data_IF_531189273550
#
_entry.id   IF_531189273550
#
_cell.length_a   1.000
_cell.length_b   1.000
_cell.length_c   1.000
_cell.angle_alpha   90.00
_cell.angle_beta   90.00
_cell.angle_gamma   90.00
#
_symmetry.space_group_name_H-M   'P 1'
#
loop_
_entity.id
_entity.type
_entity.pdbx_description
1 polymer ?
#
# COMPACT_ATOMS: atom_id res chain seq x y z
N UNK A 1 -8.10 5.25 -9.14
CA UNK A 1 -6.97 6.01 -8.70
C UNK A 1 -7.65 7.58 -8.51
N UNK A 2 -6.81 8.49 -7.90
CA UNK A 2 -6.67 9.42 -6.91
C UNK A 2 -5.98 10.57 -7.25
N UNK A 3 -6.56 12.01 -7.15
CA UNK A 3 -5.09 12.63 -7.15
C UNK A 3 -4.65 13.02 -6.07
N UNK A 4 -3.50 13.81 -5.46
CA UNK A 4 -2.82 14.00 -4.37
C UNK A 4 -4.22 14.64 -3.28
N UNK A 5 -5.19 15.35 -4.20
CA UNK A 5 -5.81 16.22 -2.95
C UNK A 5 -7.30 15.70 -2.80
N UNK A 6 -7.73 14.32 -3.82
CA UNK A 6 -8.83 13.61 -3.29
C UNK A 6 -8.34 12.79 -2.34
N UNK A 7 -7.07 11.93 -2.37
CA UNK A 7 -6.23 11.54 -1.30
C UNK A 7 -6.35 12.31 -0.05
N UNK A 8 -6.29 13.43 0.15
CA UNK A 8 -6.24 14.21 1.21
C UNK A 8 -7.03 14.80 1.94
N UNK A 9 -8.31 14.97 0.84
CA UNK A 9 -9.10 15.49 1.35
C UNK A 9 -10.18 14.29 2.19
N UNK A 10 -10.32 12.80 1.70
CA UNK A 10 -10.96 11.98 1.93
C UNK A 10 -10.22 11.37 3.50
N UNK A 11 -8.81 11.66 3.32
CA UNK A 11 -8.23 11.11 4.69
C UNK A 11 -8.62 12.00 5.70
N UNK A 12 -8.68 12.93 5.17
CA UNK A 12 -9.13 14.30 6.67
C UNK A 12 -10.02 13.93 7.20
N UNK A 13 -11.25 12.52 7.03
CA UNK A 13 -12.26 12.46 8.05
C UNK A 13 -12.22 11.30 8.22
N UNK A 14 -10.84 10.49 7.75
CA UNK A 14 -10.51 9.10 8.05
C UNK A 14 -9.56 9.20 9.72
N UNK A 15 -9.70 8.27 10.49
CA UNK A 15 -9.25 8.31 11.81
C UNK A 15 -7.81 7.81 11.53
N UNK A 16 -6.69 8.73 11.87
CA UNK A 16 -5.45 9.02 11.69
C UNK A 16 -4.25 7.87 12.51
N UNK A 17 -5.01 6.97 13.20
CA UNK A 17 -4.85 5.77 14.04
C UNK A 17 -4.89 4.65 12.81
N UNK A 18 -5.62 4.21 12.59
CA UNK A 18 -5.87 3.30 11.41
C UNK A 18 -4.87 2.54 10.28
N UNK A 19 -4.46 2.05 10.15
CA UNK A 19 -3.83 1.19 8.88
C UNK A 19 -4.46 0.32 8.23
N UNK A 20 -3.70 0.52 6.79
CA UNK A 20 -4.23 -0.11 5.58
C UNK A 20 -3.28 -0.97 5.01
N UNK A 21 -3.41 -2.37 5.48
CA UNK A 21 -2.72 -3.65 5.59
C UNK A 21 -3.37 -4.40 5.40
N UNK A 22 -3.18 -5.26 3.47
CA UNK A 22 -3.87 -6.57 4.09
C UNK A 22 -3.32 -7.13 4.55
N UNK A 23 -3.64 -8.30 5.57
CA UNK A 23 -3.35 -9.21 5.99
C UNK A 23 -4.22 -10.75 6.04
N UNK A 24 -3.52 -12.05 6.11
CA UNK A 24 -3.62 -13.47 6.42
C UNK A 24 -2.71 -13.97 7.54
N UNK A 25 -3.81 -14.88 8.12
CA UNK A 25 -2.42 -16.03 9.03
C UNK A 25 -2.62 -17.10 8.05
N UNK A 26 -3.65 -17.16 7.11
CA UNK A 26 -3.36 -18.75 6.24
C UNK A 26 -2.30 -18.47 5.05
N UNK A 27 -1.04 -19.17 6.11
CA UNK A 27 0.02 -18.91 5.13
C UNK A 27 0.39 -19.94 3.76
N UNK A 28 -0.73 -20.88 3.69
CA UNK A 28 -0.89 -21.86 2.83
C UNK A 28 0.92 -22.35 2.51
N UNK A 29 0.86 -22.54 1.19
CA UNK A 29 2.51 -22.63 0.82
C UNK A 29 3.52 -22.15 0.92
N UNK A 30 3.16 -20.35 1.47
CA UNK A 30 4.19 -19.56 1.87
C UNK A 30 4.77 -20.03 3.37
N UNK A 31 3.80 -21.00 3.82
CA UNK A 31 5.05 -21.12 5.25
C UNK A 31 6.00 -22.71 4.95
N UNK A 32 5.84 -23.40 4.04
CA UNK A 32 7.43 -23.83 3.97
C UNK A 32 8.11 -23.71 2.77
N UNK A 33 8.29 -22.52 2.01
CA UNK A 33 8.12 -21.82 1.05
C UNK A 33 9.24 -20.76 1.25
N UNK A 34 8.67 -19.87 2.87
CA UNK A 34 9.05 -18.64 3.13
C UNK A 34 9.19 -18.43 4.46
N UNK A 35 8.37 -19.25 5.42
CA UNK A 35 9.06 -18.76 6.68
C UNK A 35 9.67 -19.83 7.49
N UNK A 36 9.75 -21.13 6.75
CA UNK A 36 10.99 -22.29 7.26
C UNK A 36 12.16 -22.13 7.19
N UNK A 37 12.29 -21.83 5.66
CA UNK A 37 13.42 -21.58 4.98
C UNK A 37 14.52 -20.53 5.65
N UNK A 38 15.59 -20.37 6.24
CA UNK A 38 16.43 -19.49 6.48
C UNK A 38 16.87 -18.82 5.36
N UNK A 39 17.14 -17.86 5.07
CA UNK A 39 17.96 -16.90 4.17
C UNK A 39 18.38 -16.10 4.55
N UNK A 40 19.51 -15.49 4.13
CA UNK A 40 20.13 -14.59 3.67
C UNK A 40 19.99 -13.52 2.60
N UNK A 41 19.10 -12.24 2.65
CA UNK A 41 19.25 -11.42 1.73
C UNK A 41 20.14 -10.35 1.50
N UNK A 42 21.05 -10.29 1.18
CA UNK A 42 21.86 -9.10 0.98
C UNK A 42 21.36 -8.15 0.49
N UNK A 43 20.25 -8.09 -0.03
CA UNK A 43 19.50 -6.66 -0.77
C UNK A 43 18.37 -5.87 -0.16
N UNK A 44 18.88 -6.45 1.16
CA UNK A 44 18.08 -5.46 2.24
C UNK A 44 19.15 -4.55 2.95
N UNK A 45 20.30 -4.88 2.90
CA UNK A 45 21.13 -3.84 3.19
C UNK A 45 22.71 -3.52 2.61
N UNK A 46 22.31 -4.42 0.94
CA UNK A 46 23.79 -3.54 0.24
C UNK A 46 22.88 -2.89 -0.75
N UNK A 47 23.46 -1.72 -1.27
CA UNK A 47 23.03 -1.26 -2.68
C UNK A 47 22.97 -1.88 -3.79
N UNK A 48 23.63 -3.28 -3.95
CA UNK A 48 23.79 -4.08 -5.20
C UNK A 48 23.07 -4.89 -4.92
N UNK A 49 21.90 -5.57 -5.81
CA UNK A 49 21.23 -6.74 -5.99
C UNK A 49 21.91 -8.05 -6.06
N UNK A 50 22.03 -8.62 -5.36
CA UNK A 50 22.66 -9.99 -5.02
C UNK A 50 21.71 -11.21 -4.88
N UNK A 51 22.35 -12.25 -5.10
CA UNK A 51 21.71 -13.71 -4.77
C UNK A 51 21.18 -13.82 -3.28
N UNK A 52 20.05 -14.66 -3.36
CA UNK A 52 19.77 -14.87 -1.63
C UNK A 52 20.45 -16.10 -1.46
N UNK A 53 21.36 -15.95 -0.03
CA UNK A 53 21.76 -16.85 0.00
C UNK A 53 20.94 -17.84 1.10
N UNK A 54 20.61 -19.46 0.71
CA UNK A 54 20.09 -20.31 1.41
C UNK A 54 20.50 -21.24 2.64
N UNK A 55 20.35 -21.55 3.82
CA UNK A 55 20.83 -22.16 4.56
C UNK A 55 20.38 -23.59 4.21
N UNK A 56 21.20 -24.44 4.36
CA UNK A 56 20.60 -25.61 4.07
C UNK A 56 19.51 -26.52 5.54
N UNK A 57 19.73 -26.04 6.67
CA UNK A 57 18.58 -25.90 7.56
C UNK A 57 17.68 -25.52 7.49
N UNK A 58 16.21 -25.89 7.99
CA UNK A 58 15.37 -24.98 8.20
C UNK A 58 15.03 -25.11 9.69
N UNK A 59 14.22 -24.17 9.72
CA UNK A 59 13.05 -23.87 10.66
C UNK A 59 11.62 -23.74 10.70
N UNK A 60 11.22 -24.55 12.29
CA UNK A 60 9.91 -24.55 12.40
C UNK A 60 9.52 -23.10 12.49
N UNK A 61 7.88 -23.00 12.10
CA UNK A 61 7.03 -22.14 12.14
C UNK A 61 6.78 -21.70 13.62
N UNK A 62 7.56 -20.12 14.09
CA UNK A 62 7.26 -20.10 15.51
C UNK A 62 6.04 -20.38 15.93
N UNK A 63 5.95 -20.73 17.78
CA UNK A 63 4.77 -20.91 18.12
C UNK A 63 4.75 -19.86 19.49
N UNK A 64 5.72 -18.89 19.18
CA UNK A 64 5.61 -17.81 20.39
C UNK A 64 4.65 -16.52 19.55
N UNK A 65 4.32 -16.35 18.56
CA UNK A 65 3.73 -15.70 18.28
C UNK A 65 2.90 -16.35 16.33
N UNK A 66 1.67 -15.69 16.31
CA UNK A 66 0.93 -15.59 15.14
C UNK A 66 1.76 -15.21 13.42
N UNK A 67 2.19 -15.86 12.89
CA UNK A 67 2.33 -15.18 11.08
C UNK A 67 1.32 -14.78 10.55
N UNK A 68 1.81 -13.83 10.02
CA UNK A 68 0.75 -13.01 9.47
C UNK A 68 1.55 -12.74 7.94
N UNK A 69 0.82 -13.08 6.71
CA UNK A 69 1.43 -12.44 5.55
C UNK A 69 0.50 -11.60 4.57
N UNK A 70 0.96 -10.98 3.90
CA UNK A 70 0.15 -9.95 2.88
C UNK A 70 0.82 -9.34 1.80
N UNK A 71 0.21 -8.15 1.24
CA UNK A 71 0.61 -7.19 -0.10
C UNK A 71 1.99 -6.56 0.89
N UNK A 72 2.97 -6.14 -0.11
CA UNK A 72 4.16 -5.54 0.84
C UNK A 72 3.96 -4.02 0.77
N UNK A 73 2.55 -3.39 -0.01
CA UNK A 73 2.50 -2.85 0.11
C UNK A 73 1.56 -2.23 0.86
N UNK A 74 1.87 -1.14 1.59
CA UNK A 74 0.72 -0.93 3.64
C UNK A 74 0.80 0.38 3.41
N UNK A 75 -0.26 1.05 4.22
CA UNK A 75 -0.58 2.48 4.32
C UNK A 75 -0.67 2.25 6.29
N UNK A 76 0.37 2.71 6.99
CA UNK A 76 0.69 2.90 8.30
C UNK A 76 0.75 4.05 8.67
N UNK A 77 0.03 3.99 10.14
CA UNK A 77 0.08 5.28 11.15
C UNK A 77 1.12 5.82 11.76
N UNK A 78 1.27 6.81 11.88
CA UNK A 78 2.87 7.09 12.57
C UNK A 78 3.12 6.67 13.56
N UNK A 79 1.51 6.57 15.07
CA UNK A 79 2.20 5.87 15.72
C UNK A 79 2.39 4.15 15.61
N UNK A 80 1.94 3.29 14.66
CA UNK A 80 2.55 2.17 14.90
C UNK A 80 3.82 1.93 14.38
N UNK A 81 4.35 3.05 13.20
CA UNK A 81 5.66 3.41 12.92
C UNK A 81 6.62 3.50 14.25
N UNK A 82 6.42 4.60 14.92
CA UNK A 82 7.24 4.66 15.90
C UNK A 82 7.14 3.77 17.22
N UNK A 83 6.13 2.87 17.33
CA UNK A 83 5.65 1.66 17.96
C UNK A 83 6.97 0.75 17.54
N UNK A 84 7.25 0.21 15.85
CA UNK A 84 8.03 -0.66 15.51
C UNK A 84 9.72 0.05 15.47
N UNK A 85 9.64 1.05 14.97
CA UNK A 85 10.97 1.89 14.86
C UNK A 85 11.87 1.83 16.94
N UNK A 86 10.65 2.54 17.41
CA UNK A 86 11.23 2.71 19.46
C UNK A 86 11.15 1.15 19.83
N UNK A 87 10.48 0.34 19.50
CA UNK A 87 10.43 -0.94 20.27
C UNK A 87 10.12 -0.81 21.64
N UNK A 88 9.22 -0.25 21.97
CA UNK A 88 9.25 -0.35 23.25
C UNK A 88 8.75 -1.48 24.21
N UNK A 89 8.04 -2.57 23.45
CA UNK A 89 8.22 -3.65 23.75
C UNK A 89 8.80 -4.29 22.65
N UNK A 90 9.26 -5.69 23.47
CA UNK A 90 10.40 -6.66 22.35
C UNK A 90 10.06 -7.58 21.21
N UNK A 91 7.99 -7.10 21.24
CA UNK A 91 8.00 -7.94 19.78
C UNK A 91 8.12 -7.25 18.46
N UNK A 92 8.60 -6.23 18.40
CA UNK A 92 8.99 -5.69 17.06
C UNK A 92 10.39 -5.87 16.75
N UNK A 93 11.12 -5.92 18.10
CA UNK A 93 12.53 -6.37 17.72
C UNK A 93 12.59 -8.00 17.59
N UNK A 94 11.80 -8.68 18.36
CA UNK A 94 11.83 -10.41 18.11
C UNK A 94 11.22 -10.52 16.73
N UNK A 95 10.42 -9.89 16.05
CA UNK A 95 9.89 -9.95 15.15
C UNK A 95 10.61 -9.72 13.72
N UNK A 96 11.71 -8.52 13.99
CA UNK A 96 12.24 -7.90 12.99
C UNK A 96 13.72 -9.19 13.07
N UNK A 97 14.50 -9.36 14.29
CA UNK A 97 15.01 -10.87 14.17
C UNK A 97 14.63 -11.96 13.67
N UNK A 98 13.56 -12.40 13.43
CA UNK A 98 12.90 -13.48 12.59
C UNK A 98 12.85 -13.34 11.35
N UNK A 99 11.92 -11.73 10.59
CA UNK A 99 12.01 -11.85 9.47
C UNK A 99 13.13 -11.30 8.55
N UNK A 100 14.40 -10.57 9.20
CA UNK A 100 15.30 -10.57 8.61
C UNK A 100 16.29 -11.98 7.83
N UNK A 101 15.60 -13.08 8.21
CA UNK A 101 16.16 -14.44 7.76
C UNK A 101 14.44 -15.12 6.92
N UNK A 102 13.48 -14.02 6.22
CA UNK A 102 12.21 -14.72 5.55
C UNK A 102 12.50 -14.29 4.30
N UNK A 103 11.87 -15.07 3.68
CA UNK A 103 11.80 -14.53 2.24
C UNK A 103 11.04 -13.79 1.96
N UNK A 104 11.09 -12.55 1.25
CA UNK A 104 10.16 -11.33 0.91
C UNK A 104 9.59 -10.69 2.49
N UNK A 105 10.05 -10.46 3.06
CA UNK A 105 10.43 -10.32 4.69
C UNK A 105 9.56 -9.35 5.08
N UNK A 106 9.42 -7.85 3.90
CA UNK A 106 8.03 -7.22 3.85
C UNK A 106 6.89 -7.28 3.28
N UNK A 107 6.86 -8.75 3.12
CA UNK A 107 5.25 -9.07 3.40
C UNK A 107 4.80 -9.64 3.96
N UNK A 108 5.69 -9.93 5.28
CA UNK A 108 4.93 -10.43 6.81
C UNK A 108 5.68 -9.76 7.93
N UNK A 109 6.87 -9.20 8.27
CA UNK A 109 6.89 -8.07 9.25
C UNK A 109 5.63 -7.52 9.55
N UNK A 110 5.62 -6.28 9.04
CA UNK A 110 4.17 -5.25 9.61
C UNK A 110 3.06 -6.09 10.01
N UNK A 111 2.40 -7.09 9.07
CA UNK A 111 1.34 -7.53 9.62
C UNK A 111 1.55 -8.50 10.69
N UNK A 112 2.44 -9.25 11.01
CA UNK A 112 2.57 -9.76 12.16
C UNK A 112 2.98 -8.97 13.16
N UNK A 113 3.92 -7.99 13.23
CA UNK A 113 4.12 -7.05 14.36
C UNK A 113 2.50 -6.23 14.79
N UNK A 114 1.40 -6.04 13.77
CA UNK A 114 0.57 -5.56 13.78
C UNK A 114 -0.26 -6.20 14.61
N UNK A 115 -0.44 -7.23 13.84
CA UNK A 115 -1.56 -8.05 14.72
C UNK A 115 -1.23 -8.97 15.85
N UNK A 116 0.18 -9.22 16.29
CA UNK A 116 -0.04 -9.69 17.59
C UNK A 116 0.39 -8.24 18.45
N UNK A 117 0.04 -7.22 18.55
CA UNK A 117 0.36 -6.17 19.09
C UNK A 117 -1.09 -6.15 19.59
N UNK A 118 -1.39 -5.92 20.79
CA UNK A 118 -2.70 -5.65 21.52
C UNK A 118 -3.25 -4.50 21.59
N UNK A 119 -2.54 -3.56 21.52
CA UNK A 119 -2.80 -1.80 20.89
C UNK A 119 -3.14 -1.81 19.38
N UNK A 120 -2.67 -2.30 18.71
CA UNK A 120 -3.06 -1.59 17.54
C UNK A 120 -3.56 -3.28 16.74
N UNK A 121 -3.91 -4.21 16.69
CA UNK A 121 -4.21 -5.28 16.23
C UNK A 121 -6.01 -5.01 16.03
N UNK A 122 -6.85 -4.02 15.96
CA UNK A 122 -7.95 -3.56 16.21
C UNK A 122 -8.09 -2.55 15.00
N UNK A 123 -6.75 -2.07 14.93
CA UNK A 123 -6.61 -0.71 14.33
C UNK A 123 -6.11 -0.99 12.74
N UNK A 124 -6.31 -2.64 12.17
CA UNK A 124 -6.12 -3.27 10.97
C UNK A 124 -7.32 -3.18 9.85
N UNK A 125 -7.04 -2.41 9.26
CA UNK A 125 -8.18 -2.05 8.09
C UNK A 125 -7.28 -3.04 6.82
N UNK A 126 -7.99 -4.05 6.98
CA UNK A 126 -7.77 -5.33 5.88
C UNK A 126 -7.86 -5.26 4.38
N UNK A 127 -6.62 -3.96 3.65
CA UNK A 127 -6.67 -3.93 2.26
C UNK A 127 -5.53 -2.83 2.15
N UNK A 128 -5.10 -2.71 1.15
CA UNK A 128 -3.89 -1.81 0.65
C UNK A 128 -4.15 -0.63 -0.21
N UNK A 129 -5.56 -0.70 -0.75
CA UNK A 129 -6.09 0.59 -1.58
C UNK A 129 -5.59 0.59 -2.79
N UNK A 130 -5.06 -0.82 -3.15
CA UNK A 130 -4.22 -1.06 -4.95
C UNK A 130 -5.42 -2.00 -5.88
N UNK A 131 -5.65 -1.04 -6.96
CA UNK A 131 -6.39 -1.88 -7.72
C UNK A 131 -5.16 -2.72 -8.16
N UNK A 132 -5.26 -3.96 -8.83
CA UNK A 132 -4.72 -4.75 -9.27
C UNK A 132 -5.30 -6.37 -9.92
N UNK A 133 -5.10 -6.55 -10.87
CA UNK A 133 -5.49 -7.83 -11.91
C UNK A 133 -4.59 -8.68 -11.81
N UNK A 134 -5.03 -9.73 -11.05
CA UNK A 134 -4.53 -11.53 -11.30
C UNK A 134 -4.74 -11.91 -12.16
N UNK A 135 -3.73 -12.63 -13.33
CA UNK A 135 -4.56 -13.93 -14.10
C UNK A 135 -5.17 -14.73 -13.59
N UNK A 136 -5.71 -15.99 -14.03
CA UNK A 136 -6.15 -17.31 -13.29
C UNK A 136 -5.73 -18.29 -14.51
N UNK A 137 -4.87 -19.08 -13.60
CA UNK A 137 -3.99 -19.17 -12.10
C UNK A 137 -3.06 -17.57 -12.28
N UNK A 138 -3.04 -17.42 -11.06
CA UNK A 138 -2.05 -15.97 -10.08
C UNK A 138 -0.74 -16.18 -11.11
N UNK A 139 -0.06 -15.64 -11.71
CA UNK A 139 1.64 -15.19 -11.84
C UNK A 139 2.22 -14.98 -10.33
N UNK A 140 3.60 -14.65 -10.44
CA UNK A 140 4.25 -14.26 -9.58
C UNK A 140 4.09 -12.58 -9.24
N UNK A 141 3.77 -12.03 -10.38
CA UNK A 141 3.45 -10.81 -10.49
C UNK A 141 1.59 -10.13 -10.95
N UNK A 142 1.32 -9.26 -10.70
CA UNK A 142 0.10 -8.99 -10.79
C UNK A 142 0.20 -8.59 -12.73
N UNK A 143 -1.17 -8.38 -13.30
CA UNK A 143 -1.22 -8.26 -14.81
C UNK A 143 -0.62 -6.64 -15.05
N UNK A 144 0.03 -6.91 -15.96
CA UNK A 144 0.36 -5.01 -16.71
C UNK A 144 -1.15 -4.98 -17.26
N UNK A 145 -1.35 -3.26 -16.17
CA UNK A 145 -2.22 -2.92 -16.79
C UNK A 145 -2.27 -1.79 -17.87
N UNK A 146 -3.35 -2.12 -18.69
CA UNK A 146 -3.30 -1.16 -20.05
C UNK A 146 -4.35 -0.39 -20.20
N UNK A 147 -4.60 0.08 -21.50
CA UNK A 147 -5.68 1.12 -21.88
C UNK A 147 -7.22 0.21 -21.86
N UNK A 148 -6.69 -1.08 -22.22
CA UNK A 148 -8.67 -2.22 -21.73
C UNK A 148 -9.27 -1.83 -20.64
N UNK A 149 -7.89 -1.80 -19.68
CA UNK A 149 -8.24 -1.81 -18.20
C UNK A 149 -8.38 -0.31 -17.57
N UNK A 150 -8.67 0.38 -17.84
CA UNK A 150 -8.53 1.46 -17.49
C UNK A 150 -9.48 1.91 -16.82
N UNK A 151 -10.91 1.67 -17.56
CA UNK A 151 -12.37 2.14 -17.02
C UNK A 151 -12.69 1.55 -15.81
N UNK A 152 -12.49 -0.29 -15.44
CA UNK A 152 -12.42 -0.74 -14.53
C UNK A 152 -11.52 -0.53 -13.35
N UNK A 153 -9.97 0.03 -13.97
CA UNK A 153 -9.35 0.74 -12.53
C UNK A 153 -9.65 2.00 -11.99
N UNK A 154 -10.07 2.90 -12.88
CA UNK A 154 -11.27 4.22 -12.53
C UNK A 154 -12.30 3.74 -11.80
N UNK A 155 -12.87 3.04 -11.80
CA UNK A 155 -14.61 2.11 -11.56
C UNK A 155 -14.45 1.86 -10.29
N UNK A 156 -12.54 1.18 -9.90
CA UNK A 156 -12.76 -0.07 -8.65
C UNK A 156 -12.80 0.94 -7.11
N UNK A 157 -12.48 2.96 -7.49
CA UNK A 157 -12.36 3.49 -6.38
C UNK A 157 -11.24 3.61 -5.70
N UNK A 158 -10.16 2.55 -6.21
CA UNK A 158 -8.90 2.22 -5.11
C UNK A 158 -7.93 3.52 -5.05
N UNK A 159 -7.15 3.86 -4.14
CA UNK A 159 -6.16 5.17 -4.48
C UNK A 159 -5.16 5.12 -5.38
N UNK A 160 -4.59 3.60 -5.56
CA UNK A 160 -3.53 3.37 -6.19
C UNK A 160 -3.66 2.19 -7.27
N UNK A 161 -3.16 2.24 -7.80
CA UNK A 161 -3.35 0.74 -8.92
C UNK A 161 -1.95 0.08 -9.26
N UNK A 162 -1.20 -1.28 -9.91
CA UNK A 162 -0.13 -1.99 -10.32
C UNK A 162 -0.20 -3.21 -10.68
N UNK A 163 0.00 -3.74 -11.57
CA UNK A 163 1.52 -2.84 -12.62
C UNK A 163 1.14 -2.00 -13.93
N UNK A 164 2.15 -1.27 -14.11
CA UNK A 164 2.29 -0.74 -15.30
C UNK A 164 3.57 -0.68 -16.49
N UNK A 165 3.44 -1.02 -17.22
CA UNK A 165 4.55 -1.14 -18.65
C UNK A 165 4.91 0.08 -18.56
N UNK A 166 6.70 0.23 -18.85
CA UNK A 166 7.37 1.80 -19.06
C UNK A 166 6.50 1.86 -19.98
N UNK A 167 6.21 3.21 -19.90
CA UNK A 167 5.78 4.21 -21.07
C UNK A 167 4.67 3.70 -22.21
N UNK A 168 3.58 2.78 -20.83
CA UNK A 168 2.57 2.38 -21.15
C UNK A 168 1.29 3.50 -21.59
N UNK A 169 0.70 3.58 -22.95
CA UNK A 169 -0.50 4.55 -23.16
C UNK A 169 -1.46 5.05 -22.14
N UNK A 170 -1.75 4.01 -21.28
CA UNK A 170 -2.74 4.09 -20.05
C UNK A 170 -2.01 4.88 -19.20
N UNK A 171 -1.01 5.34 -18.82
CA UNK A 171 0.12 6.66 -17.96
C UNK A 171 -0.60 7.52 -18.13
N UNK A 172 -0.84 8.00 -20.19
CA UNK A 172 -1.67 9.29 -20.64
C UNK A 172 -2.91 9.36 -20.59
N UNK A 173 -3.49 8.79 -20.46
CA UNK A 173 -5.27 8.58 -19.85
C UNK A 173 -5.39 8.94 -18.44
N UNK A 174 -4.05 8.08 -17.86
CA UNK A 174 -4.44 8.47 -16.23
C UNK A 174 -3.85 9.85 -16.03
N UNK A 175 -3.05 10.12 -16.65
CA UNK A 175 -2.52 12.33 -16.77
C UNK A 175 -3.47 12.94 -17.02
N UNK A 176 -4.12 12.66 -18.38
CA UNK A 176 -5.02 13.36 -18.71
C UNK A 176 -6.31 13.28 -18.12
N UNK A 177 -6.78 11.93 -17.63
CA UNK A 177 -8.06 12.09 -17.42
C UNK A 177 -8.79 12.21 -15.56
N UNK A 178 -7.84 11.40 -15.22
CA UNK A 178 -7.75 11.65 -13.90
C UNK A 178 -7.08 12.56 -13.08
N UNK A 179 -5.55 12.99 -13.29
CA UNK A 179 -4.48 14.05 -12.90
C UNK A 179 -4.66 15.55 -13.17
N UNK A 180 -5.69 15.56 -14.96
CA UNK A 180 -5.70 16.45 -15.52
C UNK A 180 -4.70 17.31 -15.53
N UNK A 181 -3.21 16.79 -15.86
CA UNK A 181 -2.15 17.15 -15.90
C UNK A 181 -1.17 16.95 -17.84
N UNK A 182 -1.27 17.72 -17.99
CA UNK A 182 -0.64 18.04 -19.39
C UNK A 182 1.10 17.22 -19.22
N UNK A 183 1.91 16.57 -20.00
CA UNK A 183 3.05 16.09 -20.65
C UNK A 183 4.01 17.21 -19.82
N UNK A 184 4.83 16.57 -18.42
CA UNK A 184 6.16 17.16 -17.61
C UNK A 184 5.45 18.13 -17.03
N UNK A 185 3.99 18.27 -16.66
CA UNK A 185 3.44 19.48 -15.38
C UNK A 185 2.80 18.71 -14.62
N UNK A 186 2.83 19.54 -13.41
CA UNK A 186 2.35 18.82 -11.85
C UNK A 186 0.81 18.67 -12.05
N UNK A 187 0.20 18.08 -11.55
CA UNK A 187 -1.44 18.15 -11.28
C UNK A 187 -1.78 19.08 -10.85
N UNK A 188 -2.44 19.88 -11.57
CA UNK A 188 -3.14 21.43 -10.85
C UNK A 188 -3.91 21.20 -9.66
N UNK A 189 -3.84 21.83 -8.55
CA UNK A 189 -4.14 22.35 -7.45
C UNK A 189 -4.96 23.00 -7.48
N UNK A 190 -6.06 23.34 -6.21
CA UNK A 190 -6.94 24.86 -5.93
C UNK A 190 -5.34 25.97 -5.84
N UNK A 191 -4.02 25.75 -5.66
CA UNK A 191 -2.86 26.38 -5.28
C UNK A 191 -2.49 26.71 -6.63
N UNK A 192 -2.54 26.54 -7.91
CA UNK A 192 -2.61 27.35 -9.06
C UNK A 192 -3.64 28.29 -9.50
N UNK A 193 -2.73 29.28 -8.93
CA UNK A 193 -3.92 30.61 -9.11
C UNK A 193 -3.71 31.49 -10.39
N UNK A 194 -2.77 30.65 -11.49
CA UNK A 194 -2.57 31.33 -12.74
C UNK A 194 -3.76 31.21 -13.67
N UNK A 195 -4.27 32.47 -14.44
CA UNK A 195 -5.04 31.85 -15.66
C UNK A 195 -4.69 31.04 -16.72
N UNK A 196 -5.33 29.75 -16.74
CA UNK A 196 -5.49 29.01 -17.50
C UNK A 196 -5.99 29.32 -19.00
N UNK A 197 -4.79 29.34 -19.37
CA UNK A 197 -4.86 29.47 -21.41
C UNK A 197 -4.39 28.56 -21.73
N UNK A 198 -4.43 28.81 -22.99
CA UNK A 198 -4.27 27.34 -24.26
C UNK A 198 -2.12 27.52 -24.16
N UNK A 199 -1.73 28.86 -23.69
CA UNK A 199 -0.33 28.79 -23.73
C UNK A 199 0.44 28.88 -22.58
N UNK A 200 -0.72 29.02 -21.25
CA UNK A 200 0.00 29.45 -19.50
C UNK A 200 -0.65 28.13 -19.08
N UNK A 201 0.63 27.59 -18.05
CA UNK A 201 0.20 26.54 -17.52
C UNK A 201 -0.77 27.10 -16.04
N UNK A 202 -1.46 27.34 -15.83
CA UNK A 202 -2.24 27.47 -14.30
C UNK A 202 -1.09 28.00 -13.29
N UNK A 203 -0.60 26.48 -12.92
CA UNK A 203 0.29 25.97 -12.28
C UNK A 203 1.82 26.94 -11.91
N UNK A 204 2.22 27.55 -13.27
CA UNK A 204 3.00 29.03 -13.23
C UNK A 204 2.89 29.60 -12.32
N UNK A 205 2.12 30.04 -11.46
CA UNK A 205 1.48 31.05 -10.37
C UNK A 205 1.10 29.86 -9.52
N UNK A 206 1.93 30.18 -8.06
CA UNK A 206 1.33 29.81 -7.04
C UNK A 206 0.81 30.54 -6.24
N UNK A 207 -0.63 30.33 -5.57
CA UNK A 207 -1.35 30.67 -4.48
C UNK A 207 -0.95 30.19 -3.45
N UNK A 208 -1.76 29.75 -2.58
CA UNK A 208 -2.15 28.89 -1.09
C UNK A 208 -1.76 27.86 -1.45
N UNK A 209 -0.68 27.19 -0.86
CA UNK A 209 -0.53 25.83 -0.98
C UNK A 209 -1.13 24.92 -0.15
N UNK A 210 -2.32 25.47 1.11
CA UNK A 210 -2.87 24.84 2.10
C UNK A 210 -4.30 24.67 1.91
N UNK A 211 -4.79 25.26 0.44
CA UNK A 211 -6.02 25.16 0.18
C UNK A 211 -6.01 23.76 -0.84
N UNK A 212 -7.12 23.05 0.06
CA UNK A 212 -7.22 22.05 -0.79
C UNK A 212 -8.42 21.51 -1.37
N UNK A 213 -9.12 21.65 -2.64
CA UNK A 213 -10.04 21.47 -3.46
C UNK A 213 -10.18 19.92 -3.90
N UNK A 214 -11.22 19.08 -3.49
CA UNK A 214 -11.43 17.66 -3.78
C UNK A 214 -11.67 18.18 -5.82
N UNK A 215 -11.14 16.88 -6.40
CA UNK A 215 -11.48 16.53 -7.48
C UNK A 215 -12.88 15.32 -7.63
N UNK A 216 -12.90 15.36 -8.96
CA UNK A 216 -14.46 14.30 -9.36
C UNK A 216 -14.16 12.82 -8.36
N UNK A 217 -12.96 12.48 -8.39
CA UNK A 217 -12.83 11.42 -7.80
C UNK A 217 -12.62 10.99 -6.38
N UNK A 218 -12.90 12.18 -5.27
CA UNK A 218 -12.81 12.08 -4.22
C UNK A 218 -14.00 11.59 -3.63
N UNK A 219 -15.23 11.84 -4.13
CA UNK A 219 -16.62 11.32 -4.26
C UNK A 219 -16.54 9.84 -3.92
N UNK A 220 -16.08 9.08 -5.64
CA UNK A 220 -15.95 7.72 -5.38
C UNK A 220 -14.99 7.07 -4.21
N UNK A 221 -13.69 7.56 -4.20
CA UNK A 221 -12.92 7.35 -3.26
C UNK A 221 -13.41 7.14 -1.71
N UNK A 222 -14.05 8.27 -1.01
CA UNK A 222 -14.94 8.54 -0.13
C UNK A 222 -15.81 7.37 0.04
N UNK A 223 -16.84 6.96 -0.90
CA UNK A 223 -17.83 5.62 -1.06
C UNK A 223 -16.49 4.30 -0.94
N UNK A 224 -15.72 3.67 -1.63
CA UNK A 224 -14.82 3.12 -1.34
C UNK A 224 -14.35 2.71 0.24
N UNK A 225 -14.13 4.18 0.74
CA UNK A 225 -13.12 4.44 2.39
C UNK A 225 -14.57 3.67 3.70
N UNK A 226 -15.41 4.07 3.11
CA UNK A 226 -16.63 4.26 3.95
C UNK A 226 -17.07 2.81 3.88
N UNK A 227 -17.02 2.34 3.19
CA UNK A 227 -17.24 0.84 2.53
C UNK A 227 -16.01 0.08 3.30
N UNK A 228 -15.15 0.15 3.05
CA UNK A 228 -13.71 -0.41 3.90
C UNK A 228 -13.91 -0.56 5.09
N UNK A 229 -13.70 0.67 5.92
CA UNK A 229 -14.79 1.44 7.35
C UNK A 229 -15.91 0.33 7.82
N UNK A 230 -16.94 0.02 7.21
CA UNK A 230 -18.24 -0.34 7.14
C UNK A 230 -17.75 -2.24 8.07
N UNK A 231 -17.15 -2.50 6.57
CA UNK A 231 -16.93 -4.08 6.62
C UNK A 231 -15.94 -3.94 7.82
N UNK A 232 -14.72 -2.91 8.02
CA UNK A 232 -13.74 -3.25 9.17
C UNK A 232 -14.62 -3.05 10.81
N UNK A 233 -16.13 -2.23 10.78
CA UNK A 233 -16.79 -2.36 11.93
C UNK A 233 -17.33 -3.69 12.05
N UNK A 234 -17.84 -4.17 11.31
CA UNK A 234 -18.85 -5.30 10.93
C UNK A 234 -18.03 -6.00 11.53
N UNK A 235 -16.78 -7.02 11.28
CA UNK A 235 -15.55 -8.22 11.33
C UNK A 235 -15.16 -7.84 12.93
N UNK A 236 -15.47 -9.26 13.29
CA UNK A 236 -14.94 -9.18 14.21
C UNK A 236 -13.95 -9.59 14.61
N UNK A 237 -12.34 -9.06 14.59
CA UNK A 237 -11.34 -9.30 14.54
C UNK A 237 -10.22 -9.87 13.60
N UNK A 238 -10.27 -8.72 12.70
CA UNK A 238 -9.21 -8.57 11.68
C UNK A 238 -8.07 -9.68 11.46
N UNK A 239 -7.51 -9.78 12.44
CA UNK A 239 -5.73 -10.22 12.92
C UNK A 239 -6.60 -11.78 13.48
N UNK A 240 -7.32 -12.69 13.04
CA UNK A 240 -7.66 -13.64 12.84
C UNK A 240 -6.47 -15.15 12.35
#
# INVERSE_FOLDING_TARGET
>A
MVCQFDLSHVFSSVRRDLNFIDHTSDLGWKELQRFQPIVVDPAIYLARRSQIFHATEKRKTPDAFKAFTGSPWVTLSRSFLEFCILGWDNLPRTMLMYFTNVILSQEGYFHSVICNSPEFKNTTVNNDLRYMIWDSPPRMEPHFLNVSDFDQMVQSGAAFARQFAKDDPVLNLIDEKILKRGLNRPSPGAWCSGRRSWWMDPCSQWGDVNIMKPGPQAKKFEESITNLLDDWTSQSNQCK
#
